data_IF_435462235182
#
_entry.id   IF_435462235182
#
_cell.length_a   1.000
_cell.length_b   1.000
_cell.length_c   1.000
_cell.angle_alpha   90.00
_cell.angle_beta   90.00
_cell.angle_gamma   90.00
#
_symmetry.space_group_name_H-M   'P 1'
#
loop_
_entity.id
_entity.type
_entity.pdbx_description
1 polymer ?
#
# COMPACT_ATOMS: atom_id res chain seq x y z
N UNK A 1 34.16 21.49 10.93
CA UNK A 1 35.36 22.65 10.59
C UNK A 1 35.88 22.17 12.06
N UNK A 2 36.88 22.09 12.57
CA UNK A 2 37.66 22.24 13.72
C UNK A 2 39.01 22.86 14.52
N UNK A 3 38.84 24.06 14.99
CA UNK A 3 40.00 25.35 15.16
C UNK A 3 40.32 25.84 13.53
N UNK A 4 39.46 25.76 12.66
CA UNK A 4 40.10 26.89 11.41
C UNK A 4 40.87 25.41 10.21
N UNK A 5 41.24 24.34 10.70
CA UNK A 5 41.70 23.55 9.92
C UNK A 5 40.79 22.31 9.40
N UNK A 6 40.62 22.44 7.97
CA UNK A 6 39.50 21.12 7.73
C UNK A 6 39.69 19.95 7.59
N UNK A 7 39.01 19.08 8.66
CA UNK A 7 39.25 18.35 9.07
C UNK A 7 38.46 16.87 8.18
N UNK A 8 38.87 16.16 7.70
CA UNK A 8 38.00 15.17 6.54
C UNK A 8 37.60 13.87 7.15
N UNK A 9 36.62 13.63 7.52
CA UNK A 9 35.79 12.83 8.47
C UNK A 9 35.70 11.39 7.84
N UNK A 10 34.98 11.28 6.82
CA UNK A 10 34.94 9.97 6.13
C UNK A 10 34.31 10.32 4.50
N UNK A 11 34.15 9.30 3.80
CA UNK A 11 32.98 9.64 2.47
C UNK A 11 34.15 8.24 1.22
N UNK A 12 33.28 8.22 0.80
CA UNK A 12 34.20 7.05 -0.31
C UNK A 12 34.77 7.76 -1.24
N UNK A 13 35.03 9.34 -1.49
CA UNK A 13 35.94 9.60 -2.52
C UNK A 13 37.08 9.44 -1.56
N UNK A 14 37.44 10.00 -0.33
CA UNK A 14 38.30 10.41 0.77
C UNK A 14 38.90 8.79 0.58
N UNK A 15 38.57 7.84 0.76
CA UNK A 15 38.98 6.29 1.13
C UNK A 15 39.50 6.38 -0.30
N UNK A 16 38.84 6.05 -1.72
CA UNK A 16 40.07 6.11 -2.90
C UNK A 16 41.04 7.07 -2.48
N UNK A 17 40.73 8.27 -2.54
CA UNK A 17 42.35 8.87 -2.62
C UNK A 17 43.11 8.35 -1.36
N UNK A 18 42.91 7.83 -0.69
CA UNK A 18 43.89 7.29 0.75
C UNK A 18 44.71 6.06 -0.09
N UNK A 19 43.56 5.31 -0.74
CA UNK A 19 44.34 3.82 -1.99
C UNK A 19 45.13 4.69 -2.02
N UNK A 20 44.75 5.48 -3.18
CA UNK A 20 45.97 6.19 -4.37
C UNK A 20 46.92 6.61 -4.00
N UNK A 21 46.98 7.50 -2.44
CA UNK A 21 48.07 8.22 -2.20
C UNK A 21 49.12 7.25 -1.50
N UNK A 22 48.21 6.09 -1.17
CA UNK A 22 49.27 4.89 -0.52
C UNK A 22 49.65 3.86 -1.79
N UNK A 23 49.45 3.83 -2.65
CA UNK A 23 49.73 3.06 -3.96
C UNK A 23 50.59 4.22 -4.40
N UNK A 24 50.49 5.59 -4.65
CA UNK A 24 51.60 5.86 -5.39
C UNK A 24 52.63 6.83 -4.21
N UNK A 25 52.03 6.85 -3.19
CA UNK A 25 53.54 7.60 -2.15
C UNK A 25 53.54 8.67 -2.64
N UNK A 26 52.44 9.72 -2.18
CA UNK A 26 52.48 10.72 -2.61
C UNK A 26 51.67 11.56 -1.02
N UNK A 27 51.90 12.71 -0.67
CA UNK A 27 51.04 13.20 0.64
C UNK A 27 49.89 14.18 -0.05
N UNK A 28 49.17 14.21 0.65
CA UNK A 28 47.66 15.46 0.13
C UNK A 28 47.45 16.29 0.98
N UNK A 29 47.39 17.41 0.60
CA UNK A 29 46.85 18.61 1.52
C UNK A 29 45.53 18.94 0.66
N UNK A 30 44.48 19.08 1.46
CA UNK A 30 43.02 19.82 1.34
C UNK A 30 43.31 21.06 1.66
N UNK A 31 41.86 21.81 0.77
CA UNK A 31 41.55 22.54 0.41
C UNK A 31 39.93 23.04 0.86
N UNK A 32 39.41 23.81 1.17
CA UNK A 32 37.55 24.09 0.76
C UNK A 32 37.66 24.24 -0.73
N UNK A 33 37.03 23.32 -1.24
CA UNK A 33 35.96 23.58 -2.53
C UNK A 33 35.10 25.27 -2.60
N UNK A 34 35.59 26.10 -3.37
CA UNK A 34 34.83 27.11 -3.78
C UNK A 34 33.50 26.83 -4.22
N UNK A 35 32.99 25.84 -4.26
CA UNK A 35 31.46 25.50 -4.45
C UNK A 35 31.69 24.64 -6.06
N UNK A 36 30.39 24.45 -6.64
CA UNK A 36 30.60 23.09 -7.86
C UNK A 36 31.15 23.93 -9.35
N UNK A 37 31.55 22.82 -9.93
CA UNK A 37 31.58 23.28 -11.36
C UNK A 37 30.51 23.80 -12.56
N UNK A 38 30.71 25.27 -12.38
CA UNK A 38 29.87 25.84 -13.70
C UNK A 38 30.65 26.58 -14.33
N UNK A 39 29.71 26.98 -15.69
CA UNK A 39 30.12 27.46 -16.56
C UNK A 39 29.49 28.89 -16.88
N UNK A 40 30.32 30.20 -16.84
CA UNK A 40 29.83 31.70 -16.85
C UNK A 40 29.43 31.66 -17.86
N UNK A 41 28.26 32.94 -18.01
CA UNK A 41 28.29 33.28 -19.33
C UNK A 41 29.15 33.51 -20.72
N UNK A 42 30.77 34.16 -19.62
CA UNK A 42 31.39 34.60 -20.36
C UNK A 42 32.51 33.31 -21.05
N UNK A 43 32.05 32.02 -20.71
CA UNK A 43 32.53 30.98 -21.02
C UNK A 43 34.10 29.82 -20.10
N UNK A 44 33.69 30.46 -19.52
CA UNK A 44 35.07 30.42 -18.01
C UNK A 44 34.83 29.57 -16.86
N UNK A 45 35.17 28.66 -16.13
CA UNK A 45 34.70 28.03 -15.23
C UNK A 45 34.70 28.44 -13.65
N UNK A 46 33.45 28.22 -13.12
CA UNK A 46 33.69 29.15 -11.62
C UNK A 46 34.12 27.62 -10.34
N UNK A 47 33.94 28.18 -9.29
CA UNK A 47 34.08 27.29 -8.26
C UNK A 47 35.37 25.72 -8.09
N UNK A 48 35.44 24.81 -7.98
CA UNK A 48 36.40 24.13 -8.11
C UNK A 48 36.68 24.12 -9.33
N UNK A 49 36.08 24.48 -10.40
CA UNK A 49 36.99 24.12 -11.75
C UNK A 49 38.07 25.31 -11.92
N UNK A 50 37.36 26.28 -11.58
CA UNK A 50 38.51 27.77 -11.22
C UNK A 50 39.38 27.55 -10.13
N UNK A 51 39.54 26.62 -9.61
CA UNK A 51 40.77 26.53 -8.37
C UNK A 51 41.51 25.42 -8.96
N UNK A 52 41.08 24.85 -9.88
CA UNK A 52 42.09 24.01 -10.67
C UNK A 52 42.70 24.89 -11.86
N UNK A 53 42.05 25.63 -12.36
CA UNK A 53 42.81 26.21 -13.50
C UNK A 53 43.70 28.15 -13.20
N UNK A 54 43.26 27.80 -11.84
CA UNK A 54 44.48 28.72 -10.88
C UNK A 54 45.38 28.42 -10.63
N UNK A 55 45.05 27.27 -10.39
CA UNK A 55 46.66 26.46 -9.19
C UNK A 55 46.42 26.50 -8.36
N UNK A 56 45.21 26.73 -7.75
CA UNK A 56 45.00 26.37 -6.39
C UNK A 56 44.87 25.31 -5.28
N UNK A 57 44.33 24.20 -6.34
CA UNK A 57 44.31 22.98 -6.53
C UNK A 57 44.81 22.32 -7.49
N UNK A 58 45.15 20.68 -7.25
CA UNK A 58 45.88 19.88 -8.39
C UNK A 58 44.93 18.89 -8.92
N UNK A 59 43.77 18.42 -7.85
CA UNK A 59 42.86 17.68 -8.17
C UNK A 59 41.66 17.76 -7.28
N UNK A 60 40.53 17.58 -7.78
CA UNK A 60 39.15 18.05 -7.20
C UNK A 60 38.76 16.39 -6.77
N UNK A 61 38.42 16.73 -5.70
CA UNK A 61 38.14 15.20 -4.82
C UNK A 61 35.81 15.71 -4.90
N UNK A 62 35.67 15.62 -5.65
CA UNK A 62 34.32 15.59 -5.87
C UNK A 62 33.21 14.40 -6.61
N UNK A 63 32.42 14.31 -6.93
CA UNK A 63 31.09 13.80 -7.65
C UNK A 63 30.95 14.69 -8.62
N UNK A 64 31.87 14.62 -9.76
CA UNK A 64 31.25 15.62 -10.71
C UNK A 64 31.21 14.90 -11.73
N UNK A 65 30.19 14.72 -12.51
CA UNK A 65 29.78 15.14 -14.07
C UNK A 65 31.25 14.82 -14.68
N UNK A 66 30.47 14.27 -16.02
CA UNK A 66 31.53 14.35 -17.31
C UNK A 66 30.72 15.15 -18.25
N UNK A 67 31.18 16.45 -18.63
CA UNK A 67 29.97 16.93 -19.18
C UNK A 67 30.92 17.86 -19.99
N UNK A 68 30.77 18.10 -21.41
CA UNK A 68 31.87 18.95 -22.81
C UNK A 68 31.89 19.82 -22.28
N UNK A 69 31.48 20.89 -21.72
CA UNK A 69 32.30 22.33 -21.59
C UNK A 69 33.32 22.32 -20.23
N UNK A 70 32.76 20.92 -19.24
CA UNK A 70 34.17 20.94 -18.63
C UNK A 70 35.23 20.42 -19.48
N UNK A 71 35.11 18.91 -19.45
CA UNK A 71 36.35 18.55 -20.17
C UNK A 71 36.92 19.27 -21.65
N UNK A 72 36.87 20.27 -22.23
CA UNK A 72 37.19 21.82 -22.64
C UNK A 72 38.74 22.15 -22.38
N UNK A 73 38.08 22.55 -20.66
CA UNK A 73 39.15 23.09 -20.09
C UNK A 73 39.72 22.37 -19.30
N UNK A 74 39.43 21.12 -18.64
CA UNK A 74 39.75 20.61 -17.02
C UNK A 74 40.15 18.97 -17.84
N UNK A 75 40.95 18.60 -17.39
CA UNK A 75 41.63 16.98 -17.83
C UNK A 75 41.04 16.02 -16.77
N UNK A 76 40.57 15.05 -16.93
CA UNK A 76 40.12 13.93 -16.20
C UNK A 76 40.54 12.64 -16.40
N UNK A 77 40.44 12.00 -14.94
CA UNK A 77 40.89 10.70 -14.56
C UNK A 77 39.98 9.75 -15.89
N UNK A 78 40.18 8.29 -14.97
CA UNK A 78 39.41 7.59 -15.32
C UNK A 78 37.78 7.86 -14.58
N UNK A 79 36.93 6.95 -15.46
CA UNK A 79 35.69 7.13 -14.70
C UNK A 79 35.67 6.15 -13.61
N UNK A 80 35.16 6.34 -12.53
CA UNK A 80 34.86 5.36 -11.10
C UNK A 80 33.66 4.97 -10.92
N UNK A 81 32.59 5.75 -11.12
CA UNK A 81 31.22 5.28 -11.02
C UNK A 81 30.27 5.70 -12.58
N UNK A 82 29.49 4.94 -13.04
CA UNK A 82 28.63 6.03 -13.92
C UNK A 82 26.94 5.94 -12.91
N UNK A 83 26.40 6.99 -13.24
CA UNK A 83 25.31 7.32 -12.71
C UNK A 83 24.35 7.61 -13.55
N UNK A 84 22.69 7.64 -13.28
CA UNK A 84 21.95 7.89 -14.81
C UNK A 84 20.86 8.73 -13.51
N UNK A 85 20.50 9.38 -14.50
CA UNK A 85 19.78 10.63 -14.19
C UNK A 85 18.33 9.81 -13.33
N UNK A 86 17.82 10.36 -12.13
CA UNK A 86 16.73 9.12 -11.63
C UNK A 86 15.80 10.26 -11.17
N UNK A 87 14.59 10.42 -11.38
CA UNK A 87 13.47 11.04 -10.57
C UNK A 87 12.98 10.07 -9.05
N UNK A 88 12.94 11.11 -8.14
CA UNK A 88 12.83 10.74 -7.19
C UNK A 88 10.89 11.29 -6.83
N UNK A 89 10.30 9.88 -6.82
CA UNK A 89 8.80 10.44 -6.11
C UNK A 89 8.51 10.08 -4.76
N UNK A 90 7.83 10.79 -3.80
CA UNK A 90 7.14 10.65 -2.76
C UNK A 90 6.23 9.53 -2.99
N UNK A 91 6.19 7.72 -2.03
CA UNK A 91 5.43 6.92 -2.19
C UNK A 91 4.23 7.38 -1.52
N UNK A 92 3.15 7.41 -2.79
CA UNK A 92 1.63 7.43 -2.71
C UNK A 92 1.42 6.60 -1.47
N UNK A 93 0.16 7.58 -0.44
CA UNK A 93 0.04 6.73 0.83
C UNK A 93 -1.11 5.45 0.50
N UNK A 94 -0.64 4.18 0.58
CA UNK A 94 -1.26 3.24 0.66
C UNK A 94 -2.63 3.38 0.97
N UNK A 95 -3.35 2.94 0.90
CA UNK A 95 -5.45 2.83 1.28
C UNK A 95 -4.86 1.86 2.75
N UNK A 96 -5.53 1.84 3.68
CA UNK A 96 -5.72 1.01 5.12
C UNK A 96 -6.08 -0.04 4.45
N UNK A 97 -5.87 -1.26 4.58
CA UNK A 97 -6.31 -3.14 4.51
C UNK A 97 -7.90 -2.72 5.20
N UNK A 98 -8.68 -1.87 6.09
CA UNK A 98 -8.94 -2.45 6.85
C UNK A 98 -10.57 -1.33 6.11
N UNK A 99 -10.05 -0.92 4.86
CA UNK A 99 -11.46 -0.58 4.08
C UNK A 99 -11.82 -1.95 3.01
N UNK A 100 -10.98 -1.98 2.72
CA UNK A 100 -10.91 -3.40 1.39
C UNK A 100 -12.20 -4.17 2.08
N UNK A 101 -12.76 -4.56 3.23
CA UNK A 101 -14.18 -5.30 3.13
C UNK A 101 -15.39 -4.43 3.15
N UNK A 102 -15.15 -3.46 3.62
CA UNK A 102 -16.66 -2.27 3.41
C UNK A 102 -16.49 -1.84 2.06
N UNK A 103 -15.36 -1.43 1.56
CA UNK A 103 -15.54 -1.18 -0.29
C UNK A 103 -15.92 -2.47 -1.31
N UNK A 104 -15.55 -3.33 -1.04
CA UNK A 104 -15.81 -4.66 -2.04
C UNK A 104 -17.27 -4.59 -2.30
N UNK A 105 -18.09 -3.90 -1.53
CA UNK A 105 -19.38 -3.99 -2.08
C UNK A 105 -19.44 -2.27 -1.71
N UNK A 106 -20.51 -1.74 -3.09
CA UNK A 106 -21.13 -0.72 -2.74
C UNK A 106 -21.83 -0.29 -2.05
N UNK A 107 -22.33 1.04 -0.88
CA UNK A 107 -23.25 1.10 0.25
C UNK A 107 -24.67 1.07 0.03
N UNK A 108 -24.75 1.44 -1.65
CA UNK A 108 -26.54 0.67 -2.09
C UNK A 108 -26.35 -0.46 -2.22
N UNK A 109 -25.65 -1.49 -2.45
CA UNK A 109 -25.42 -2.79 -2.42
C UNK A 109 -25.93 -3.52 -1.10
N UNK A 110 -24.91 -2.91 -0.03
CA UNK A 110 -25.04 -3.16 1.14
C UNK A 110 -26.64 -3.13 2.19
N UNK A 111 -27.25 -1.80 1.66
CA UNK A 111 -28.74 -1.46 2.00
C UNK A 111 -29.55 -2.49 1.24
N UNK A 112 -29.29 -2.92 0.12
CA UNK A 112 -29.95 -3.97 -0.77
C UNK A 112 -29.95 -5.14 0.14
N UNK A 113 -28.74 -5.49 0.50
CA UNK A 113 -29.07 -7.23 1.09
C UNK A 113 -29.40 -6.69 2.86
N UNK A 114 -29.43 -6.04 3.35
CA UNK A 114 -29.59 -5.40 4.32
C UNK A 114 -31.37 -5.87 4.40
N UNK A 115 -31.94 -5.12 3.06
CA UNK A 115 -33.12 -4.62 2.96
C UNK A 115 -33.84 -6.43 2.81
N UNK A 116 -33.05 -7.16 1.52
CA UNK A 116 -33.48 -8.05 1.76
C UNK A 116 -33.61 -9.19 2.39
N UNK A 117 -32.66 -8.90 3.65
CA UNK A 117 -32.51 -10.09 4.66
C UNK A 117 -33.95 -9.51 5.94
N UNK A 118 -34.33 -8.09 6.01
CA UNK A 118 -35.11 -7.99 6.43
C UNK A 118 -36.46 -8.51 6.10
N UNK A 119 -36.85 -8.41 4.47
CA UNK A 119 -38.04 -9.05 4.21
C UNK A 119 -38.35 -10.76 3.93
N UNK A 120 -36.60 -11.52 4.63
CA UNK A 120 -37.04 -12.45 4.75
C UNK A 120 -37.25 -12.93 6.30
N UNK A 121 -37.43 -11.88 7.22
CA UNK A 121 -37.30 -11.76 8.72
C UNK A 121 -38.72 -11.42 9.11
N UNK A 122 -39.38 -10.48 8.78
CA UNK A 122 -41.17 -9.92 8.29
C UNK A 122 -41.89 -11.07 7.83
N UNK A 123 -41.29 -11.66 6.11
CA UNK A 123 -42.26 -12.56 5.98
C UNK A 123 -42.07 -14.42 6.86
N UNK A 124 -40.83 -14.73 7.63
CA UNK A 124 -40.60 -15.76 8.54
C UNK A 124 -41.75 -15.58 9.19
N UNK A 125 -41.24 -14.51 10.04
CA UNK A 125 -42.45 -14.41 11.43
C UNK A 125 -43.75 -13.81 10.94
N UNK A 126 -44.42 -13.21 9.90
CA UNK A 126 -45.84 -13.09 9.13
C UNK A 126 -46.22 -14.52 9.57
N UNK A 127 -45.50 -15.72 8.38
CA UNK A 127 -46.03 -16.80 8.37
C UNK A 127 -45.85 -17.65 9.89
N UNK A 128 -45.08 -17.62 10.66
CA UNK A 128 -45.11 -17.66 11.86
C UNK A 128 -46.55 -17.76 12.83
N UNK A 129 -46.78 -16.19 12.77
CA UNK A 129 -47.94 -15.57 13.62
C UNK A 129 -48.94 -16.29 12.97
N UNK A 130 -49.61 -16.63 11.87
CA UNK A 130 -50.40 -16.59 11.35
C UNK A 130 -50.70 -18.21 11.37
N UNK A 131 -49.64 -19.00 11.11
CA UNK A 131 -49.75 -20.35 11.47
C UNK A 131 -50.30 -20.31 13.50
N UNK A 132 -49.74 -19.55 14.29
CA UNK A 132 -50.02 -19.57 15.60
C UNK A 132 -51.65 -19.18 16.13
N UNK A 133 -51.99 -18.41 14.96
CA UNK A 133 -53.29 -18.11 15.06
C UNK A 133 -54.37 -19.00 14.38
N UNK A 134 -53.92 -19.60 13.77
CA UNK A 134 -54.51 -20.39 12.78
C UNK A 134 -54.95 -21.88 13.48
N UNK A 135 -54.02 -22.33 14.27
CA UNK A 135 -53.76 -23.50 15.15
C UNK A 135 -53.76 -23.32 16.50
N UNK A 136 -54.75 -22.18 16.77
CA UNK A 136 -55.32 -22.40 18.21
C UNK A 136 -56.13 -23.23 18.77
N UNK A 137 -56.01 -24.67 18.38
CA UNK A 137 -56.29 -26.00 19.01
C UNK A 137 -55.27 -26.52 20.01
N UNK A 138 -55.07 -26.90 21.14
CA UNK A 138 -54.94 -28.02 21.68
C UNK A 138 -53.65 -29.05 21.05
N UNK A 139 -52.71 -28.64 20.33
CA UNK A 139 -51.15 -29.42 19.90
C UNK A 139 -50.31 -28.77 20.14
N UNK A 140 -49.43 -29.65 20.90
CA UNK A 140 -47.67 -29.34 21.23
C UNK A 140 -47.13 -28.40 20.21
N UNK A 141 -46.92 -26.68 20.35
CA UNK A 141 -46.51 -26.05 19.27
C UNK A 141 -45.32 -26.38 19.12
N UNK A 142 -45.20 -27.13 18.07
CA UNK A 142 -43.24 -27.41 17.76
C UNK A 142 -42.51 -26.15 17.49
N UNK A 143 -43.19 -25.35 16.50
CA UNK A 143 -43.01 -24.07 15.89
C UNK A 143 -42.68 -22.52 16.41
N UNK A 144 -42.65 -22.49 18.10
CA UNK A 144 -42.74 -21.28 18.87
C UNK A 144 -41.92 -20.43 18.57
N UNK A 145 -41.27 -19.69 17.09
CA UNK A 145 -39.70 -18.96 17.26
C UNK A 145 -40.15 -18.11 17.77
N UNK A 146 -39.55 -17.45 18.49
CA UNK A 146 -39.76 -15.91 19.04
C UNK A 146 -38.29 -15.10 18.41
N UNK A 147 -39.26 -13.31 18.16
CA UNK A 147 -37.91 -12.91 17.81
C UNK A 147 -36.68 -13.18 17.27
N UNK A 148 -36.33 -13.30 18.98
CA UNK A 148 -34.88 -13.95 19.13
C UNK A 148 -33.86 -15.13 18.35
N UNK A 149 -35.07 -16.13 17.94
CA UNK A 149 -34.77 -17.47 17.46
C UNK A 149 -35.00 -16.84 16.05
N UNK A 150 -35.60 -16.07 15.36
CA UNK A 150 -35.44 -15.24 13.89
C UNK A 150 -34.44 -14.93 14.23
N UNK A 151 -33.73 -13.85 15.07
CA UNK A 151 -32.65 -13.13 14.86
C UNK A 151 -31.38 -13.93 14.95
N UNK A 152 -31.16 -14.79 15.70
CA UNK A 152 -30.08 -15.70 16.08
C UNK A 152 -30.39 -16.72 14.62
N UNK A 153 -31.58 -17.40 13.99
CA UNK A 153 -31.29 -17.68 12.81
C UNK A 153 -30.54 -17.09 11.81
N UNK A 154 -31.05 -15.76 11.54
CA UNK A 154 -30.59 -14.97 10.28
C UNK A 154 -29.17 -14.45 11.22
N UNK A 155 -28.67 -14.24 11.82
CA UNK A 155 -26.63 -14.51 11.93
C UNK A 155 -26.23 -15.94 11.81
N UNK A 156 -26.93 -16.93 12.43
CA UNK A 156 -26.21 -18.03 12.00
C UNK A 156 -26.14 -18.23 10.63
N UNK A 157 -27.03 -17.58 9.73
CA UNK A 157 -27.37 -18.02 8.48
C UNK A 157 -26.45 -17.48 7.51
N UNK A 158 -26.61 -15.83 7.80
CA UNK A 158 -25.37 -15.07 7.45
C UNK A 158 -23.54 -15.91 7.43
N UNK A 159 -23.84 -16.09 8.55
CA UNK A 159 -22.23 -16.65 9.18
C UNK A 159 -22.33 -18.12 8.19
N UNK A 160 -23.00 -18.48 7.29
CA UNK A 160 -22.99 -20.03 6.89
C UNK A 160 -23.09 -21.22 8.06
N UNK A 161 -23.57 -20.61 9.38
CA UNK A 161 -23.41 -21.56 10.36
C UNK A 161 -24.99 -22.86 10.52
N UNK A 162 -24.73 -23.92 10.73
CA UNK A 162 -25.54 -24.43 10.57
C UNK A 162 -27.48 -24.04 12.06
N UNK A 163 -27.80 -24.68 11.98
CA UNK A 163 -29.19 -23.91 13.00
C UNK A 163 -30.15 -24.89 13.61
N UNK A 164 -30.32 -26.09 14.47
CA UNK A 164 -30.37 -27.01 15.03
C UNK A 164 -32.12 -27.09 15.11
N UNK A 165 -32.92 -26.16 15.16
CA UNK A 165 -34.36 -26.03 15.33
C UNK A 165 -35.06 -25.91 13.89
N UNK A 166 -35.06 -26.58 13.16
CA UNK A 166 -35.38 -26.65 11.51
C UNK A 166 -37.02 -26.19 12.08
N UNK A 167 -37.99 -26.10 10.91
CA UNK A 167 -39.40 -26.02 11.36
C UNK A 167 -39.95 -26.81 10.43
N UNK A 168 -40.95 -27.19 11.28
CA UNK A 168 -41.16 -29.20 10.69
C UNK A 168 -42.35 -28.69 9.69
N UNK A 169 -42.97 -27.60 9.24
CA UNK A 169 -43.68 -27.11 8.11
C UNK A 169 -43.41 -26.59 7.18
N UNK A 170 -43.63 -27.28 5.70
CA UNK A 170 -43.59 -27.23 4.39
C UNK A 170 -43.68 -26.05 3.69
N UNK A 171 -44.30 -25.29 4.10
CA UNK A 171 -44.37 -23.74 3.53
C UNK A 171 -42.94 -22.79 4.48
N UNK A 172 -42.98 -23.00 5.90
CA UNK A 172 -41.74 -22.33 7.11
C UNK A 172 -40.63 -22.91 6.05
N UNK A 173 -40.48 -24.33 5.92
CA UNK A 173 -39.00 -24.99 5.14
C UNK A 173 -38.58 -24.19 4.36
N UNK A 174 -39.71 -23.84 2.80
CA UNK A 174 -39.46 -23.40 1.67
C UNK A 174 -38.92 -22.28 1.70
N UNK A 175 -39.65 -21.22 2.69
CA UNK A 175 -38.99 -20.04 3.30
C UNK A 175 -37.49 -19.62 3.84
N UNK A 176 -37.45 -20.97 4.49
CA UNK A 176 -35.94 -21.19 4.77
C UNK A 176 -34.86 -21.75 4.02
N UNK A 177 -34.98 -22.56 3.33
CA UNK A 177 -34.03 -23.01 2.45
C UNK A 177 -34.04 -21.99 1.55
N UNK A 178 -34.89 -21.00 0.86
CA UNK A 178 -34.25 -20.22 0.00
C UNK A 178 -33.85 -19.30 0.84
N UNK A 179 -33.98 -18.74 1.18
CA UNK A 179 -32.97 -17.81 2.54
C UNK A 179 -31.75 -18.21 2.74
N UNK A 180 -31.58 -19.50 2.52
CA UNK A 180 -30.09 -20.61 3.01
C UNK A 180 -29.42 -20.30 1.59
N UNK A 181 -29.49 -20.19 0.31
CA UNK A 181 -29.93 -20.34 -0.71
C UNK A 181 -29.25 -19.04 -1.34
N UNK A 182 -30.26 -18.31 -0.65
CA UNK A 182 -30.23 -16.94 -0.90
C UNK A 182 -28.55 -16.50 -0.64
N UNK A 183 -28.19 -16.67 1.08
CA UNK A 183 -27.14 -16.09 1.74
C UNK A 183 -26.23 -16.90 1.14
N UNK A 184 -25.83 -17.90 0.48
CA UNK A 184 -24.96 -18.69 0.04
C UNK A 184 -24.40 -18.13 -0.99
N UNK A 185 -25.25 -18.07 -2.10
CA UNK A 185 -24.71 -17.32 -3.39
C UNK A 185 -24.44 -15.75 -3.39
N UNK A 186 -24.88 -15.28 -2.25
CA UNK A 186 -24.06 -13.59 -1.61
C UNK A 186 -22.98 -13.83 -1.27
N UNK A 187 -22.65 -15.25 -0.71
CA UNK A 187 -21.10 -15.05 -0.22
C UNK A 187 -20.31 -15.38 -0.80
N UNK A 188 -20.53 -16.76 -2.18
CA UNK A 188 -19.92 -16.88 -3.38
C UNK A 188 -19.42 -15.54 -3.89
N UNK A 189 -20.67 -15.01 -4.18
CA UNK A 189 -20.65 -13.59 -4.70
C UNK A 189 -19.15 -12.79 -4.05
N UNK A 190 -19.76 -12.29 -2.49
CA UNK A 190 -18.67 -11.65 -1.96
C UNK A 190 -17.07 -11.98 -1.83
N UNK A 191 -17.07 -13.27 -1.88
CA UNK A 191 -15.65 -14.05 -1.49
C UNK A 191 -15.51 -13.70 -3.02
N UNK A 192 -15.54 -13.97 -4.28
CA UNK A 192 -15.23 -13.75 -5.91
C UNK A 192 -14.25 -12.05 -5.41
N UNK A 193 -15.71 -11.71 -5.41
CA UNK A 193 -15.56 -9.54 -5.55
C UNK A 193 -14.31 -9.29 -4.80
N UNK A 194 -13.88 -9.90 -3.31
CA UNK A 194 -13.01 -10.08 -2.37
C UNK A 194 -11.35 -9.94 -2.67
N UNK A 195 -11.91 -11.03 -3.16
CA UNK A 195 -10.65 -12.02 -4.15
C UNK A 195 -9.85 -11.13 -4.95
N UNK A 196 -10.83 -10.74 -6.01
CA UNK A 196 -10.62 -9.98 -7.51
C UNK A 196 -10.03 -8.40 -6.67
N UNK A 197 -10.74 -7.89 -5.92
CA UNK A 197 -9.95 -6.77 -4.97
C UNK A 197 -8.50 -7.06 -4.66
N UNK A 198 -8.28 -7.97 -3.75
CA UNK A 198 -6.68 -8.17 -3.43
C UNK A 198 -6.06 -8.55 -4.47
N UNK A 199 -6.34 -9.00 -5.65
CA UNK A 199 -5.26 -9.96 -6.67
C UNK A 199 -5.03 -8.69 -7.46
N UNK A 200 -5.84 -7.85 -7.30
CA UNK A 200 -5.48 -6.16 -8.63
C UNK A 200 -4.97 -5.23 -7.51
N UNK A 201 -5.05 -5.38 -6.14
CA UNK A 201 -3.93 -4.38 -5.71
C UNK A 201 -2.66 -4.76 -5.75
N UNK A 202 -1.91 -4.54 -7.38
CA UNK A 202 -0.83 -4.59 -7.70
C UNK A 202 0.14 -3.78 -7.13
N UNK A 203 0.85 -4.24 -6.37
CA UNK A 203 1.97 -3.50 -5.62
C UNK A 203 2.06 -2.82 -6.48
N UNK A 204 1.73 -0.91 -6.64
CA UNK A 204 2.51 -0.24 -7.01
C UNK A 204 3.98 0.07 -6.54
N UNK A 205 4.77 -1.04 -7.00
CA UNK A 205 6.19 -0.87 -7.31
C UNK A 205 6.85 0.14 -8.23
#
# INVERSE_FOLDING_TARGET
NVNGKLVLTGGAALEILIVISGKLNFTVFHILGKGWIERTPNGTLTGMGQQLLKGEADVVLSRSEIIQYRVEQLSITHILHTSMLKAYFKKPVSFSLRDIYFTTFSPKLWLAILTMWLVFGVTFRLFSYCKKKITSDNKIQRDDFVLGDVVLWFISSASLQGWNSAPSETSLRIIFLSGKLATLIMYAIFSSFMISKLSVEKDLV
#
